data_IF_041509392891
#
_entry.id   IF_041509392891
#
_cell.length_a   1.000
_cell.length_b   1.000
_cell.length_c   1.000
_cell.angle_alpha   90.00
_cell.angle_beta   90.00
_cell.angle_gamma   90.00
#
_symmetry.space_group_name_H-M   'P 1'
#
loop_
_entity.id
_entity.type
_entity.pdbx_description
1 polymer ?
#
# COMPACT_ATOMS: atom_id res chain seq x y z
N UNK A 1 -7.85 32.77 21.48
CA UNK A 1 -6.83 31.48 22.00
C UNK A 1 -6.08 30.97 20.95
N UNK A 2 -4.47 31.67 20.92
CA UNK A 2 -3.48 31.06 19.34
C UNK A 2 -3.01 29.47 19.80
N UNK A 3 -3.58 28.77 19.00
CA UNK A 3 -3.16 27.59 19.14
C UNK A 3 -1.59 27.12 18.74
N UNK A 4 -0.73 26.60 19.83
CA UNK A 4 0.44 26.26 19.59
C UNK A 4 1.24 25.56 18.57
N UNK A 5 1.38 25.66 17.42
CA UNK A 5 2.49 24.80 16.64
C UNK A 5 3.40 24.05 17.29
N UNK A 6 3.74 22.69 17.77
CA UNK A 6 5.01 21.91 17.86
C UNK A 6 5.69 21.99 17.10
N UNK A 7 6.20 22.78 16.82
CA UNK A 7 7.88 22.33 15.40
C UNK A 7 8.71 21.24 16.60
N UNK A 8 8.18 20.14 15.88
CA UNK A 8 9.58 19.27 16.25
C UNK A 8 9.86 18.97 14.59
N UNK A 9 10.51 19.64 13.99
CA UNK A 9 11.88 18.83 12.93
C UNK A 9 12.91 17.85 13.72
N UNK A 10 13.31 16.83 13.67
CA UNK A 10 14.30 16.30 13.06
C UNK A 10 15.61 17.07 12.85
N UNK A 11 16.15 17.23 13.72
CA UNK A 11 17.40 17.90 13.55
C UNK A 11 18.34 17.68 12.40
N UNK A 12 18.52 17.73 11.16
CA UNK A 12 19.05 17.74 10.16
C UNK A 12 20.91 18.28 9.79
N UNK A 13 21.01 18.87 10.61
CA UNK A 13 22.06 19.35 10.80
C UNK A 13 23.03 17.79 11.34
N UNK A 14 22.59 17.04 12.66
CA UNK A 14 23.20 15.93 13.09
C UNK A 14 23.53 14.89 11.85
N UNK A 15 22.53 14.69 11.16
CA UNK A 15 23.08 13.83 9.96
C UNK A 15 24.21 13.85 9.03
N UNK A 16 24.46 15.20 8.85
CA UNK A 16 25.62 15.73 7.78
C UNK A 16 27.02 15.59 8.52
N UNK A 17 26.42 15.92 10.06
CA UNK A 17 28.07 16.19 10.39
C UNK A 17 28.39 14.39 11.08
N UNK A 18 27.43 13.44 11.35
CA UNK A 18 27.98 12.00 11.25
C UNK A 18 28.49 11.39 9.79
N UNK A 19 28.17 12.01 8.83
CA UNK A 19 28.11 11.53 7.33
C UNK A 19 29.40 12.13 6.68
N UNK A 20 29.53 13.51 7.31
CA UNK A 20 31.24 14.17 6.98
C UNK A 20 32.14 12.88 8.04
N UNK A 21 31.72 12.90 9.07
CA UNK A 21 32.85 11.94 10.25
C UNK A 21 33.00 10.57 9.56
N UNK A 22 31.99 10.37 8.84
CA UNK A 22 32.16 8.68 8.36
C UNK A 22 32.95 8.53 7.20
N UNK A 23 32.55 9.51 6.47
CA UNK A 23 33.69 10.11 5.21
C UNK A 23 35.19 10.31 5.50
N UNK A 24 35.04 11.09 6.61
CA UNK A 24 36.36 11.12 7.00
C UNK A 24 37.46 10.05 7.68
N UNK A 25 36.30 8.99 8.27
CA UNK A 25 37.26 7.80 8.60
C UNK A 25 37.57 6.84 7.41
N UNK A 26 36.31 7.03 6.38
CA UNK A 26 36.63 6.09 5.55
C UNK A 26 38.20 6.38 4.61
N UNK A 27 37.98 7.93 4.43
CA UNK A 27 38.76 8.59 4.20
C UNK A 27 40.52 8.43 4.58
N UNK A 28 40.76 8.11 6.15
CA UNK A 28 41.90 7.74 6.57
C UNK A 28 41.87 6.74 6.98
N UNK A 29 40.91 5.47 6.54
CA UNK A 29 41.25 3.84 6.10
C UNK A 29 42.35 4.05 5.19
N UNK A 30 41.40 4.41 4.08
CA UNK A 30 42.06 4.40 2.67
C UNK A 30 43.55 5.42 2.30
N UNK A 31 43.67 6.16 3.40
CA UNK A 31 45.05 6.48 3.03
C UNK A 31 46.00 5.78 3.48
N UNK A 32 45.48 5.29 4.97
CA UNK A 32 46.29 3.99 5.19
C UNK A 32 46.91 2.53 4.44
N UNK A 33 46.05 2.96 3.19
CA UNK A 33 46.09 1.72 2.39
C UNK A 33 46.92 2.47 1.26
N UNK A 34 47.61 3.66 1.25
CA UNK A 34 48.14 4.23 0.14
C UNK A 34 49.78 3.87 0.80
N UNK A 35 50.29 3.33 -0.22
CA UNK A 35 52.09 2.85 0.33
C UNK A 35 52.18 4.91 0.20
N UNK A 36 53.06 5.14 1.50
CA UNK A 36 53.52 6.68 1.54
C UNK A 36 55.04 6.63 0.91
N UNK A 37 54.94 6.19 -0.54
CA UNK A 37 56.00 6.69 -1.01
C UNK A 37 56.74 7.73 -1.41
N UNK A 38 56.83 8.14 -0.08
CA UNK A 38 57.58 9.79 -0.01
C UNK A 38 59.31 9.78 0.33
N UNK A 39 59.10 8.71 -0.51
CA UNK A 39 61.06 8.78 -1.13
C UNK A 39 60.83 8.77 -2.32
N UNK A 40 62.19 10.43 -2.60
CA UNK A 40 61.93 10.46 -3.55
C UNK A 40 62.56 9.34 -5.09
N UNK A 41 61.89 9.07 -6.11
CA UNK A 41 62.04 8.27 -7.10
C UNK A 41 63.16 8.45 -7.64
N UNK A 42 64.21 7.60 -7.15
CA UNK A 42 65.05 7.07 -7.67
C UNK A 42 65.66 6.39 -8.94
N UNK A 43 65.47 6.92 -10.39
CA UNK A 43 65.45 6.70 -11.42
C UNK A 43 65.84 5.08 -11.26
N UNK A 44 65.07 4.45 -12.18
CA UNK A 44 65.39 2.55 -12.48
C UNK A 44 66.24 2.54 -13.73
N UNK A 45 67.10 1.86 -13.98
CA UNK A 45 68.03 1.87 -14.79
C UNK A 45 67.98 0.04 -15.06
N UNK A 46 68.36 -0.59 -16.27
CA UNK A 46 68.22 -2.25 -16.91
C UNK A 46 69.17 -2.87 -16.05
N UNK A 47 69.50 -3.86 -15.23
CA UNK A 47 70.23 -4.83 -14.78
C UNK A 47 72.06 -4.42 -15.19
N UNK A 48 71.51 -4.57 -16.74
CA UNK A 48 72.90 -4.62 -17.45
C UNK A 48 73.68 -3.49 -17.94
N UNK A 49 72.74 -2.01 -17.47
CA UNK A 49 73.78 -1.43 -17.20
C UNK A 49 74.43 -0.33 -15.72
N UNK A 50 74.01 -1.55 -14.91
CA UNK A 50 74.43 -1.45 -13.75
C UNK A 50 75.83 -2.19 -13.86
N UNK A 51 75.67 -3.47 -14.38
CA UNK A 51 76.99 -4.63 -14.57
C UNK A 51 77.96 -3.76 -15.57
N UNK A 52 78.01 -2.70 -16.51
CA UNK A 52 78.72 -2.25 -17.30
C UNK A 52 79.48 -1.24 -16.55
N UNK A 53 78.64 -0.40 -15.85
CA UNK A 53 78.75 0.79 -14.96
C UNK A 53 79.62 0.15 -13.25
N UNK A 54 79.65 -0.76 -13.40
CA UNK A 54 80.58 -1.61 -12.05
C UNK A 54 81.90 -1.68 -13.19
N UNK A 55 81.80 -2.24 -13.91
CA UNK A 55 83.10 -3.10 -14.80
C UNK A 55 83.93 -1.93 -15.21
N UNK A 56 83.28 -1.04 -15.64
CA UNK A 56 83.75 0.25 -15.60
C UNK A 56 84.24 1.49 -14.48
N UNK A 57 84.31 0.69 -13.48
CA UNK A 57 84.60 1.37 -12.10
C UNK A 57 84.10 2.49 -11.78
N UNK A 58 82.76 3.09 -12.19
CA UNK A 58 81.97 4.29 -12.05
C UNK A 58 81.23 3.81 -10.62
N UNK A 59 80.70 2.86 -9.93
CA UNK A 59 80.17 3.00 -9.16
C UNK A 59 81.00 3.06 -8.41
N UNK A 60 80.36 3.84 -7.06
CA UNK A 60 81.47 4.14 -5.66
C UNK A 60 80.71 3.59 -4.60
N UNK A 61 79.44 3.39 -4.31
CA UNK A 61 78.49 2.57 -3.42
C UNK A 61 77.37 1.61 -3.95
N UNK A 62 76.83 0.64 -3.68
CA UNK A 62 76.09 -0.04 -3.76
C UNK A 62 75.02 -0.35 -2.86
N UNK A 63 73.98 -0.62 -2.69
CA UNK A 63 72.99 -0.71 -1.34
C UNK A 63 72.46 -2.04 -2.06
N UNK A 64 72.66 -2.97 -1.88
CA UNK A 64 71.69 -4.53 -2.36
C UNK A 64 70.70 -4.69 -1.00
N UNK A 65 69.17 -4.57 -1.65
CA UNK A 65 68.31 -5.15 -0.47
C UNK A 65 67.27 -6.08 -1.51
N UNK A 66 66.36 -6.96 -1.11
CA UNK A 66 65.86 -8.05 -1.53
C UNK A 66 64.86 -7.92 -3.08
N UNK A 67 64.61 -5.74 -3.11
CA UNK A 67 63.92 -5.67 -4.34
C UNK A 67 64.43 -4.64 -5.01
N UNK A 68 65.13 -4.03 -5.06
CA UNK A 68 65.92 -3.48 -5.58
C UNK A 68 67.30 -3.00 -5.38
N UNK A 69 68.43 -2.70 -6.23
CA UNK A 69 69.68 -2.10 -5.73
C UNK A 69 69.84 -0.88 -5.75
N UNK A 70 70.31 -0.43 -5.37
CA UNK A 70 70.81 1.23 -4.85
C UNK A 70 72.20 1.31 -5.37
N UNK A 71 72.48 2.32 -6.15
CA UNK A 71 74.54 2.25 -6.48
C UNK A 71 74.47 4.21 -6.70
N UNK A 72 75.41 4.45 -6.44
CA UNK A 72 76.08 5.86 -6.52
C UNK A 72 77.04 5.72 -7.06
N UNK A 73 77.10 6.66 -8.21
CA UNK A 73 78.11 7.07 -9.31
C UNK A 73 79.70 7.74 -8.75
N UNK A 74 80.37 7.63 -9.27
CA UNK A 74 81.77 8.24 -8.76
C UNK A 74 81.62 9.39 -9.48
N UNK A 75 81.29 9.56 -10.67
CA UNK A 75 81.36 11.03 -11.26
C UNK A 75 80.17 11.08 -12.29
N UNK A 76 79.24 11.56 -12.24
CA UNK A 76 78.10 11.32 -12.83
C UNK A 76 78.27 12.87 -13.93
N UNK A 77 78.02 12.27 -15.01
CA UNK A 77 77.43 13.12 -16.11
C UNK A 77 76.82 14.04 -15.81
N UNK A 78 77.18 15.16 -16.10
CA UNK A 78 75.94 16.34 -16.42
C UNK A 78 74.69 16.08 -17.04
N UNK A 79 73.99 15.98 -16.18
CA UNK A 79 72.03 15.30 -16.41
C UNK A 79 71.93 14.18 -15.73
N UNK A 80 73.03 13.19 -15.04
CA UNK A 80 72.62 12.41 -14.78
C UNK A 80 72.46 12.22 -13.23
N UNK A 81 71.10 11.47 -12.55
CA UNK A 81 70.94 11.94 -11.03
C UNK A 81 72.16 10.89 -10.67
N UNK A 82 72.93 11.33 -9.02
CA UNK A 82 73.94 10.74 -9.06
C UNK A 82 74.08 9.09 -7.83
N UNK A 83 72.51 9.13 -7.71
CA UNK A 83 71.86 7.87 -7.08
C UNK A 83 70.88 7.01 -8.41
N UNK A 84 71.20 6.27 -8.49
CA UNK A 84 70.34 5.04 -9.40
C UNK A 84 69.95 3.89 -8.71
N UNK A 85 69.00 3.25 -9.48
CA UNK A 85 68.37 1.83 -8.93
C UNK A 85 68.04 1.27 -9.84
N UNK A 86 68.71 -0.64 -9.08
CA UNK A 86 68.20 -1.65 -10.86
C UNK A 86 67.29 -2.66 -9.64
N UNK A 87 66.59 -3.04 -10.76
CA UNK A 87 65.85 -4.71 -9.70
C UNK A 87 67.27 -5.51 -9.87
N UNK A 88 67.58 -6.60 -8.69
CA UNK A 88 68.23 -7.23 -8.61
C UNK A 88 68.08 -8.51 -9.35
N UNK A 89 68.87 -9.27 -10.28
CA UNK A 89 68.91 -10.39 -10.55
C UNK A 89 69.63 -11.71 -9.57
N UNK A 90 69.61 -12.82 -9.81
CA UNK A 90 69.93 -13.64 -8.97
C UNK A 90 71.36 -14.13 -9.27
N UNK A 91 72.19 -13.48 -9.32
CA UNK A 91 73.64 -13.59 -9.54
C UNK A 91 74.59 -13.51 -8.49
N UNK A 92 75.10 -14.77 -8.88
CA UNK A 92 76.39 -15.14 -7.08
C UNK A 92 77.33 -14.54 -7.42
N UNK A 93 78.01 -14.11 -9.08
CA UNK A 93 79.14 -13.60 -9.02
C UNK A 93 79.21 -12.00 -8.57
N UNK A 94 78.41 -11.38 -8.27
CA UNK A 94 77.86 -9.84 -8.11
C UNK A 94 79.06 -9.66 -7.18
N UNK A 95 78.98 -10.68 -5.49
CA UNK A 95 79.72 -9.61 -4.69
C UNK A 95 80.88 -9.58 -5.13
N UNK A 96 81.66 -10.55 -5.79
CA UNK A 96 82.91 -10.63 -6.21
C UNK A 96 83.93 -10.15 -7.18
N UNK A 97 82.63 -9.55 -7.99
CA UNK A 97 82.91 -8.27 -8.84
C UNK A 97 82.92 -7.14 -8.18
N UNK A 98 81.86 -6.53 -7.86
CA UNK A 98 82.09 -5.43 -6.47
C UNK A 98 83.50 -5.28 -5.89
N UNK A 99 83.77 -6.71 -5.09
CA UNK A 99 84.90 -6.64 -4.60
C UNK A 99 85.65 -6.27 -5.55
N UNK A 100 85.94 -7.01 -6.37
CA UNK A 100 87.15 -6.75 -7.35
C UNK A 100 87.70 -5.25 -8.00
N UNK A 101 86.43 -4.81 -8.11
CA UNK A 101 86.41 -3.09 -8.92
C UNK A 101 86.24 -2.62 -7.54
N UNK A 102 86.58 -2.63 -6.22
CA UNK A 102 86.55 -1.97 -5.12
C UNK A 102 85.39 -0.64 -4.62
N UNK A 103 84.19 -1.12 -4.58
CA UNK A 103 83.27 -0.93 -4.50
C UNK A 103 82.54 -1.29 -3.14
N UNK A 104 82.11 -0.09 -2.43
CA UNK A 104 82.00 -0.24 -1.36
C UNK A 104 80.77 -1.23 -1.37
N UNK A 105 79.83 -1.62 -0.91
CA UNK A 105 78.52 -2.80 -0.87
C UNK A 105 78.12 -3.27 0.40
N UNK A 106 76.64 -3.09 1.07
CA UNK A 106 76.00 -3.40 1.78
C UNK A 106 75.22 -4.16 1.62
N UNK A 107 74.59 -5.13 2.31
CA UNK A 107 73.45 -6.01 2.30
C UNK A 107 72.29 -5.09 3.55
N UNK A 108 70.94 -4.61 3.19
CA UNK A 108 70.04 -4.80 4.07
C UNK A 108 69.44 -5.55 4.66
N UNK A 109 69.40 -6.20 5.86
CA UNK A 109 68.90 -7.26 6.44
C UNK A 109 67.12 -7.12 6.05
N UNK A 110 66.96 -8.23 6.04
CA UNK A 110 65.09 -8.07 5.37
C UNK A 110 64.52 -7.51 6.79
N UNK A 111 63.35 -6.94 6.27
CA UNK A 111 62.25 -6.14 7.15
C UNK A 111 61.66 -7.26 7.54
N UNK A 112 61.96 -7.62 8.90
CA UNK A 112 60.95 -8.68 9.79
C UNK A 112 59.29 -7.94 9.62
N UNK A 113 58.51 -8.77 8.96
CA UNK A 113 57.24 -7.99 9.61
C UNK A 113 56.87 -8.13 11.18
N UNK A 114 56.44 -6.92 11.14
CA UNK A 114 56.05 -6.54 12.68
C UNK A 114 54.90 -7.55 13.34
N UNK A 115 55.12 -8.84 14.10
CA UNK A 115 53.50 -9.68 14.09
C UNK A 115 52.43 -8.56 14.68
N UNK A 116 52.58 -7.52 15.08
CA UNK A 116 51.78 -6.69 16.07
C UNK A 116 51.12 -5.90 14.83
N UNK A 117 51.71 -5.52 13.57
CA UNK A 117 51.23 -4.63 12.52
C UNK A 117 50.88 -5.59 11.73
N UNK A 118 51.24 -6.73 11.29
CA UNK A 118 50.65 -7.82 10.80
C UNK A 118 48.31 -7.92 11.40
N UNK A 119 48.72 -8.89 12.65
CA UNK A 119 47.52 -8.98 13.43
C UNK A 119 46.57 -7.91 13.18
N UNK A 120 47.08 -6.53 13.35
CA UNK A 120 46.08 -5.31 13.93
C UNK A 120 45.37 -5.15 12.11
N UNK A 121 46.53 -5.04 11.35
CA UNK A 121 45.93 -5.35 9.51
C UNK A 121 44.70 -5.92 9.71
N UNK A 122 44.51 -7.17 10.30
CA UNK A 122 44.25 -8.26 9.71
C UNK A 122 42.50 -8.27 10.85
N UNK A 123 42.69 -7.95 12.29
CA UNK A 123 42.03 -7.35 12.84
C UNK A 123 40.96 -6.45 12.52
N UNK A 124 41.76 -5.21 12.86
CA UNK A 124 40.68 -3.65 12.85
C UNK A 124 39.33 -3.64 12.11
N UNK A 125 39.90 -4.31 10.41
CA UNK A 125 38.96 -3.52 9.55
C UNK A 125 37.83 -4.72 9.91
N UNK A 126 37.72 -5.62 9.85
CA UNK A 126 36.35 -6.52 10.32
C UNK A 126 35.77 -6.36 11.53
N UNK A 127 36.47 -5.63 12.46
CA UNK A 127 36.02 -5.32 14.00
C UNK A 127 35.49 -3.88 13.71
N UNK A 128 36.06 -3.07 12.86
CA UNK A 128 35.19 -2.20 12.34
C UNK A 128 33.70 -2.08 11.59
N UNK A 129 34.09 -2.76 10.94
CA UNK A 129 33.06 -3.20 9.76
C UNK A 129 31.62 -3.83 10.80
N UNK A 130 32.01 -4.51 11.67
CA UNK A 130 31.34 -5.14 12.74
C UNK A 130 30.25 -4.00 13.30
N UNK A 131 31.36 -3.55 14.00
CA UNK A 131 30.90 -2.24 14.97
C UNK A 131 30.04 -1.02 14.08
N UNK A 132 30.49 -0.80 12.48
CA UNK A 132 29.39 -0.20 11.81
C UNK A 132 28.28 -0.60 11.39
N UNK A 133 28.23 -2.18 11.16
CA UNK A 133 26.88 -2.94 11.03
C UNK A 133 25.93 -2.86 12.50
N UNK A 134 26.59 -3.04 13.60
CA UNK A 134 26.13 -3.04 14.71
C UNK A 134 25.46 -1.22 14.73
N UNK A 135 26.46 -0.62 14.54
CA UNK A 135 25.60 0.70 14.76
C UNK A 135 24.66 1.17 13.78
N UNK A 136 24.41 0.47 12.60
CA UNK A 136 23.56 0.56 11.47
C UNK A 136 22.03 0.04 11.85
N UNK A 137 22.81 -1.44 12.71
CA UNK A 137 21.70 -2.43 12.63
C UNK A 137 21.19 -1.43 13.50
N UNK A 138 21.31 -1.49 15.22
CA UNK A 138 20.65 -0.64 16.41
C UNK A 138 20.11 0.77 15.47
N UNK A 139 20.28 1.60 14.82
CA UNK A 139 19.79 2.76 14.19
C UNK A 139 18.40 2.04 13.15
N UNK A 140 18.24 0.89 12.81
CA UNK A 140 17.42 0.39 11.77
C UNK A 140 16.41 -0.18 12.45
N UNK A 141 16.73 -1.08 13.72
CA UNK A 141 15.80 -2.13 14.73
C UNK A 141 15.40 -1.07 15.43
N UNK A 142 15.62 0.14 15.24
CA UNK A 142 14.92 1.27 16.60
C UNK A 142 13.75 1.92 15.77
N UNK A 143 13.90 2.11 14.57
CA UNK A 143 12.65 2.39 13.41
C UNK A 143 12.60 1.61 12.36
N UNK A 144 13.23 0.35 12.02
CA UNK A 144 12.77 -0.35 10.96
C UNK A 144 12.49 -1.58 11.33
N UNK A 145 12.02 -2.72 12.10
CA UNK A 145 11.76 -3.72 12.54
C UNK A 145 10.43 -3.24 12.86
N UNK A 146 9.94 -2.06 13.50
CA UNK A 146 8.75 -1.61 13.69
C UNK A 146 7.67 -1.21 12.79
N UNK A 147 8.80 -0.60 12.11
CA UNK A 147 8.62 -0.67 10.34
C UNK A 147 7.70 -1.61 9.84
N UNK A 148 8.83 -2.70 9.15
CA UNK A 148 8.28 -3.89 8.83
C UNK A 148 7.32 -4.75 9.70
N UNK A 149 6.90 -4.38 10.97
CA UNK A 149 5.99 -5.13 11.56
C UNK A 149 4.39 -4.07 11.53
N UNK A 150 4.79 -2.68 11.11
CA UNK A 150 3.48 -1.97 11.21
C UNK A 150 2.63 -2.22 9.59
N UNK A 151 3.54 -2.45 8.79
CA UNK A 151 2.56 -3.32 7.52
C UNK A 151 1.70 -4.25 7.21
N UNK A 152 1.75 -4.84 8.49
CA UNK A 152 0.88 -6.13 9.07
C UNK A 152 -0.51 -6.02 9.81
N UNK A 153 -0.36 -4.33 10.50
CA UNK A 153 -1.31 -3.77 11.06
C UNK A 153 -2.75 -3.67 10.34
N UNK A 154 -3.46 -4.14 11.18
CA UNK A 154 -4.60 -3.61 10.36
C UNK A 154 -5.39 -2.48 10.38
N UNK A 155 -5.50 -1.76 9.33
CA UNK A 155 -5.92 -0.56 9.00
C UNK A 155 -7.30 0.00 8.84
N UNK A 156 -8.17 -1.71 9.62
CA UNK A 156 -9.78 -1.13 9.88
C UNK A 156 -9.66 -0.30 10.31
N UNK A 157 -10.36 0.78 9.63
CA UNK A 157 -11.11 2.37 9.99
C UNK A 157 -11.96 2.09 11.43
N UNK A 158 -11.84 2.17 12.52
CA UNK A 158 -12.63 2.07 13.54
C UNK A 158 -13.83 3.28 13.78
N UNK A 159 -15.08 3.23 13.27
CA UNK A 159 -16.12 3.78 13.52
C UNK A 159 -16.42 4.08 14.61
N UNK A 160 -15.99 4.72 15.63
CA UNK A 160 -17.18 4.95 16.86
C UNK A 160 -18.00 5.96 16.53
N UNK A 161 -19.47 5.72 16.89
CA UNK A 161 -20.60 6.90 16.35
C UNK A 161 -20.46 7.78 17.86
N UNK A 162 -19.93 8.87 17.08
CA UNK A 162 -20.66 10.26 18.35
C UNK A 162 -21.82 10.29 18.23
N UNK A 163 -22.53 11.00 19.56
CA UNK A 163 -24.09 11.06 19.35
C UNK A 163 -24.53 12.24 18.37
N UNK A 164 -23.59 13.16 17.74
CA UNK A 164 -23.82 13.90 16.49
C UNK A 164 -23.80 13.75 15.08
N UNK A 165 -23.19 12.24 14.98
CA UNK A 165 -22.89 11.95 13.30
C UNK A 165 -23.38 10.33 13.52
N UNK A 166 -24.24 10.30 14.23
CA UNK A 166 -24.88 8.68 14.37
C UNK A 166 -25.84 8.34 13.18
N UNK A 167 -25.53 7.40 12.16
CA UNK A 167 -26.20 6.63 11.22
C UNK A 167 -27.07 6.29 11.96
N UNK A 168 -28.64 6.20 11.83
CA UNK A 168 -29.48 5.46 12.02
C UNK A 168 -30.76 4.22 11.34
N UNK A 169 -31.85 3.84 11.58
CA UNK A 169 -32.78 3.45 10.78
C UNK A 169 -33.10 4.22 9.88
N UNK A 170 -33.47 5.70 10.67
CA UNK A 170 -34.41 6.83 10.01
C UNK A 170 -33.42 7.25 9.05
N UNK A 171 -31.86 7.36 8.77
CA UNK A 171 -31.48 8.02 7.88
C UNK A 171 -31.52 6.67 6.39
N UNK A 172 -31.95 5.75 6.51
CA UNK A 172 -31.88 4.18 5.20
C UNK A 172 -33.64 4.18 4.90
N UNK A 173 -34.13 4.29 3.46
CA UNK A 173 -35.15 3.96 3.60
C UNK A 173 -34.87 3.20 2.11
N UNK A 174 -36.20 2.05 1.89
CA UNK A 174 -36.62 1.61 0.86
C UNK A 174 -35.57 0.07 0.63
N UNK A 175 -35.69 -0.40 2.26
CA UNK A 175 -35.41 -1.65 2.32
C UNK A 175 -35.58 -2.00 3.73
N UNK A 176 -36.81 -2.61 3.87
CA UNK A 176 -37.69 -2.44 5.21
C UNK A 176 -37.53 -3.97 5.51
N UNK A 177 -37.76 -4.78 4.32
CA UNK A 177 -37.67 -6.12 5.03
C UNK A 177 -36.20 -6.35 5.45
N UNK A 178 -34.96 -5.85 4.97
CA UNK A 178 -33.71 -6.11 5.46
C UNK A 178 -33.74 -5.13 6.96
N UNK A 179 -33.97 -4.26 7.05
CA UNK A 179 -34.20 -3.42 8.64
C UNK A 179 -34.67 -4.11 9.44
N UNK A 180 -35.95 -5.05 8.90
CA UNK A 180 -36.68 -6.00 10.20
C UNK A 180 -35.93 -7.11 10.37
N UNK A 181 -35.40 -7.48 9.61
CA UNK A 181 -34.18 -8.41 9.85
C UNK A 181 -33.09 -8.31 10.97
N UNK A 182 -32.94 -7.01 10.24
CA UNK A 182 -31.37 -6.58 11.54
C UNK A 182 -32.06 -5.86 12.74
N UNK A 183 -33.42 -5.50 12.79
CA UNK A 183 -33.66 -5.01 13.87
C UNK A 183 -33.29 -6.46 15.13
N UNK A 184 -33.66 -7.56 14.90
CA UNK A 184 -33.48 -8.77 15.96
C UNK A 184 -31.74 -8.64 16.34
N UNK A 185 -30.60 -8.38 15.72
CA UNK A 185 -29.23 -8.08 16.09
C UNK A 185 -29.18 -6.42 16.36
N UNK A 186 -30.20 -6.21 16.58
CA UNK A 186 -29.42 -4.25 17.14
C UNK A 186 -30.45 -5.11 19.15
N UNK A 187 -31.54 -5.34 18.62
CA UNK A 187 -32.07 -5.67 20.18
C UNK A 187 -31.09 -6.97 20.74
N UNK A 188 -30.58 -7.80 20.14
CA UNK A 188 -29.43 -8.67 21.18
C UNK A 188 -28.46 -7.94 21.43
N UNK A 189 -27.43 -6.97 20.13
CA UNK A 189 -26.50 -6.36 20.58
C UNK A 189 -26.27 -5.62 21.91
N UNK A 190 -28.23 -4.73 22.06
CA UNK A 190 -28.78 -4.05 23.39
C UNK A 190 -28.66 -4.77 24.63
N UNK A 191 -28.92 -5.62 24.46
CA UNK A 191 -29.68 -6.74 25.03
C UNK A 191 -29.46 -8.63 25.13
N UNK A 192 -28.46 -8.60 25.23
CA UNK A 192 -27.82 -10.15 24.83
C UNK A 192 -28.29 -11.19 26.13
N UNK A 193 -28.17 -10.81 27.29
CA UNK A 193 -28.66 -11.58 28.34
C UNK A 193 -30.17 -12.09 28.57
N UNK A 194 -31.20 -11.68 27.80
CA UNK A 194 -32.55 -11.63 27.05
C UNK A 194 -32.45 -12.90 26.38
N UNK A 195 -31.69 -13.41 25.56
CA UNK A 195 -31.90 -13.95 24.42
C UNK A 195 -30.47 -15.40 24.92
N UNK A 196 -29.61 -15.37 26.08
CA UNK A 196 -28.84 -16.30 26.47
C UNK A 196 -29.97 -16.77 27.56
N UNK A 197 -30.86 -15.92 28.53
CA UNK A 197 -31.51 -16.88 29.39
C UNK A 197 -32.59 -17.92 28.37
N UNK A 198 -32.77 -17.73 27.52
CA UNK A 198 -33.76 -18.71 26.64
C UNK A 198 -33.19 -19.43 26.13
N UNK A 199 -31.81 -19.92 25.89
CA UNK A 199 -31.02 -20.52 25.42
C UNK A 199 -30.79 -20.15 23.90
N UNK A 200 -31.21 -19.20 23.21
CA UNK A 200 -31.46 -18.95 21.73
C UNK A 200 -30.03 -18.77 21.32
N UNK A 201 -29.83 -19.00 20.47
CA UNK A 201 -28.37 -18.89 19.69
C UNK A 201 -28.62 -18.14 18.63
N UNK A 202 -27.93 -16.88 18.61
CA UNK A 202 -27.97 -15.49 17.77
C UNK A 202 -26.85 -16.12 16.19
N UNK A 203 -26.90 -15.45 14.89
CA UNK A 203 -26.32 -15.92 14.37
C UNK A 203 -24.73 -14.86 14.29
N UNK A 204 -23.83 -15.38 14.00
CA UNK A 204 -22.43 -14.97 14.37
C UNK A 204 -22.14 -13.73 13.11
N UNK A 205 -23.06 -14.34 12.14
CA UNK A 205 -22.15 -13.65 10.49
C UNK A 205 -23.66 -13.93 10.08
N UNK A 206 -23.68 -12.42 9.57
CA UNK A 206 -25.00 -11.76 8.45
C UNK A 206 -24.16 -11.43 7.23
N UNK A 207 -25.14 -11.79 5.87
CA UNK A 207 -24.44 -11.56 4.73
C UNK A 207 -25.32 -10.95 4.27
N UNK A 208 -24.69 -9.49 3.98
CA UNK A 208 -25.89 -8.69 2.91
C UNK A 208 -25.97 -8.79 2.07
N UNK A 209 -26.58 -9.17 0.94
CA UNK A 209 -26.74 -9.52 -0.59
C UNK A 209 -27.58 -8.64 -1.35
N UNK A 210 -27.24 -8.58 -2.33
CA UNK A 210 -27.58 -7.48 -3.57
C UNK A 210 -27.30 -6.37 -4.60
N UNK A 211 -27.49 -6.05 -5.55
CA UNK A 211 -27.25 -5.12 -6.42
C UNK A 211 -26.09 -3.99 -6.12
N UNK A 212 -24.89 -3.51 -6.50
CA UNK A 212 -24.46 -2.63 -6.23
C UNK A 212 -25.03 -1.18 -6.24
N UNK A 213 -25.03 -0.11 -4.86
CA UNK A 213 -25.53 1.21 -4.83
C UNK A 213 -26.81 0.82 -3.77
N UNK A 214 -27.30 -0.12 -3.56
CA UNK A 214 -28.53 -0.86 -2.98
C UNK A 214 -28.54 -0.06 -1.35
N UNK A 215 -27.21 -0.01 -0.82
CA UNK A 215 -26.85 0.72 0.60
C UNK A 215 -26.38 -0.31 1.50
N UNK A 216 -25.71 -1.01 1.34
CA UNK A 216 -25.37 -2.69 2.16
C UNK A 216 -24.53 -1.46 3.23
N UNK A 217 -23.70 -1.24 2.20
CA UNK A 217 -22.33 -0.17 3.71
C UNK A 217 -23.18 0.38 4.53
N UNK A 218 -24.42 1.38 4.36
CA UNK A 218 -24.99 2.86 4.99
C UNK A 218 -25.94 1.92 6.29
N UNK A 219 -26.64 0.80 5.56
CA UNK A 219 -27.56 -0.18 6.06
C UNK A 219 -26.70 -0.76 7.54
N UNK A 220 -25.16 -1.27 7.40
CA UNK A 220 -24.70 -1.76 8.06
C UNK A 220 -23.81 -0.52 9.24
N UNK A 221 -23.84 0.46 8.87
CA UNK A 221 -23.58 1.68 9.86
C UNK A 221 -24.50 1.99 10.37
N UNK A 222 -25.76 1.78 9.83
CA UNK A 222 -27.12 2.27 10.70
C UNK A 222 -27.75 0.91 11.58
N UNK A 223 -26.97 -0.36 11.64
CA UNK A 223 -27.38 -1.12 12.76
C UNK A 223 -26.48 -0.69 14.11
N UNK A 224 -24.89 -0.56 13.22
CA UNK A 224 -24.22 0.10 14.55
C UNK A 224 -24.47 0.85 15.38
N UNK A 225 -25.35 2.21 14.50
CA UNK A 225 -25.28 3.51 15.12
C UNK A 225 -26.39 2.63 16.08
N UNK A 226 -27.71 2.37 15.67
CA UNK A 226 -28.97 2.02 16.21
C UNK A 226 -28.60 1.21 17.92
N UNK A 227 -27.67 0.11 17.13
CA UNK A 227 -27.00 -0.63 18.76
C UNK A 227 -26.28 0.19 19.61
N UNK A 228 -25.46 1.16 19.39
CA UNK A 228 -24.41 2.24 20.09
C UNK A 228 -23.31 1.63 20.41
N UNK A 229 -22.92 0.26 19.35
CA UNK A 229 -21.60 -0.36 19.68
C UNK A 229 -20.76 0.09 17.87
N UNK A 230 -19.42 0.29 19.25
CA UNK A 230 -18.13 0.14 18.16
C UNK A 230 -18.43 -0.29 16.41
N UNK A 231 -18.26 0.24 15.32
CA UNK A 231 -18.32 -0.71 14.33
C UNK A 231 -16.61 -0.85 13.76
N UNK A 232 -16.20 -1.57 13.01
CA UNK A 232 -14.92 -1.69 12.22
C UNK A 232 -15.14 -1.84 10.95
N UNK A 233 -14.52 -1.31 10.03
CA UNK A 233 -14.82 -1.35 8.84
C UNK A 233 -13.78 -1.92 7.78
N UNK A 234 -13.88 -2.93 6.72
CA UNK A 234 -12.60 -2.97 6.19
C UNK A 234 -13.17 -3.76 4.83
N UNK A 235 -12.35 -3.31 3.75
CA UNK A 235 -13.01 -3.67 2.67
C UNK A 235 -12.16 -5.17 2.22
N UNK A 236 -12.72 -6.37 1.63
CA UNK A 236 -12.04 -7.81 1.58
C UNK A 236 -10.94 -7.28 0.67
N UNK A 237 -11.00 -6.39 -0.71
CA UNK A 237 -9.50 -6.15 -1.42
C UNK A 237 -8.49 -5.54 -0.39
N UNK A 238 -8.68 -5.41 0.62
CA UNK A 238 -7.77 -4.45 1.72
C UNK A 238 -7.36 -6.16 2.35
N UNK A 239 -7.51 -6.74 2.62
CA UNK A 239 -6.70 -8.23 2.80
C UNK A 239 -5.91 -9.10 1.46
N UNK A 240 -6.14 -8.38 0.46
CA UNK A 240 -5.57 -9.47 -1.08
C UNK A 240 -4.19 -8.17 -0.74
N UNK A 241 -3.12 -9.14 -0.50
CA UNK A 241 -1.78 -8.18 -0.42
C UNK A 241 -0.99 -9.29 -1.65
N UNK A 242 0.46 -8.63 -1.71
CA UNK A 242 1.80 -9.49 -2.31
C UNK A 242 2.40 -10.62 -1.94
N UNK A 243 2.22 -10.21 -0.20
CA UNK A 243 3.27 -10.80 0.37
C UNK A 243 2.15 -11.71 1.17
N UNK A 244 2.51 -13.13 1.01
CA UNK A 244 1.84 -14.52 1.53
C UNK A 244 1.71 -14.70 3.21
N UNK A 245 0.75 -14.82 4.04
CA UNK A 245 0.30 -14.25 4.82
C UNK A 245 -0.02 -13.27 5.70
N UNK A 246 0.47 -12.10 4.93
CA UNK A 246 -0.03 -10.24 5.37
C UNK A 246 -1.63 -10.64 5.65
N UNK A 247 -2.65 -11.06 4.23
CA UNK A 247 -3.78 -11.19 4.72
C UNK A 247 -4.17 -11.52 6.08
N UNK A 248 -3.74 -12.95 5.96
CA UNK A 248 -4.24 -13.83 7.10
C UNK A 248 -3.58 -13.27 8.41
N UNK A 249 -2.51 -12.14 9.04
CA UNK A 249 -2.40 -11.62 10.10
C UNK A 249 -3.27 -10.19 10.04
N UNK A 250 -3.29 -9.53 8.74
CA UNK A 250 -4.55 -8.83 9.15
C UNK A 250 -6.15 -8.72 9.73
N UNK A 251 -6.45 -10.21 9.17
CA UNK A 251 -7.68 -10.96 9.76
C UNK A 251 -7.52 -10.71 11.12
N UNK A 252 -6.64 -11.44 11.99
CA UNK A 252 -6.56 -11.83 13.25
C UNK A 252 -6.39 -10.69 14.09
N UNK A 253 -5.37 -9.55 13.52
CA UNK A 253 -5.23 -8.28 14.12
C UNK A 253 -6.62 -7.85 14.26
N UNK A 254 -7.39 -7.44 12.88
CA UNK A 254 -9.10 -7.32 13.26
C UNK A 254 -9.76 -7.42 14.46
N UNK A 255 -9.47 -9.57 14.10
CA UNK A 255 -10.52 -9.61 15.36
C UNK A 255 -9.95 -9.52 16.66
N UNK A 256 -8.81 -9.62 16.78
CA UNK A 256 -8.29 -9.36 18.32
C UNK A 256 -8.66 -7.77 18.77
N UNK A 257 -8.42 -6.91 17.93
CA UNK A 257 -8.92 -5.59 18.50
C UNK A 257 -10.88 -5.49 18.36
N UNK A 258 -11.22 -5.92 17.82
CA UNK A 258 -12.48 -6.25 17.75
C UNK A 258 -13.25 -6.71 19.09
N UNK A 259 -12.64 -8.17 19.58
CA UNK A 259 -12.50 -8.87 21.39
C UNK A 259 -12.22 -7.97 22.11
N UNK A 260 -11.53 -6.65 22.09
CA UNK A 260 -11.13 -6.40 23.24
C UNK A 260 -12.39 -4.82 23.24
N UNK A 261 -12.81 -4.56 22.04
CA UNK A 261 -13.64 -3.03 22.27
C UNK A 261 -15.46 -4.17 21.42
N UNK A 262 -15.54 -5.49 22.10
CA UNK A 262 -16.95 -6.07 22.36
C UNK A 262 -17.73 -5.21 23.42
N UNK A 263 -18.96 -5.02 23.51
CA UNK A 263 -19.80 -5.50 21.97
C UNK A 263 -19.53 -4.51 21.39
N UNK A 264 -19.79 -5.44 19.87
CA UNK A 264 -19.07 -4.52 18.62
C UNK A 264 -19.25 -5.34 17.09
N UNK A 265 -19.40 -4.80 16.45
CA UNK A 265 -20.00 -4.88 14.72
C UNK A 265 -18.51 -5.43 13.95
N UNK A 266 -18.08 -5.93 13.55
CA UNK A 266 -16.90 -6.15 12.44
C UNK A 266 -17.98 -5.90 11.04
N UNK A 267 -17.44 -5.11 10.11
CA UNK A 267 -17.85 -5.17 8.50
C UNK A 267 -17.35 -5.08 7.57
N UNK A 268 -17.10 -6.09 6.57
CA UNK A 268 -16.66 -6.57 5.17
C UNK A 268 -17.01 -6.49 4.54
N UNK A 269 -16.91 -5.12 3.35
CA UNK A 269 -17.46 -5.04 2.23
C UNK A 269 -16.65 -5.47 1.54
N UNK A 270 -17.43 -6.06 0.23
CA UNK A 270 -17.03 -6.61 -1.31
C UNK A 270 -16.20 -7.98 -0.59
N UNK A 271 -16.90 -9.12 -0.04
CA UNK A 271 -16.72 -10.21 0.67
C UNK A 271 -16.28 -11.30 -0.24
N UNK A 272 -16.59 -10.61 -1.94
CA UNK A 272 -16.32 -11.81 -3.16
C UNK A 272 -14.96 -11.55 -3.69
N UNK A 273 -14.12 -10.59 -2.54
CA UNK A 273 -12.62 -9.84 -2.92
C UNK A 273 -11.81 -11.33 -2.18
N UNK A 274 -12.09 -11.89 -1.17
CA UNK A 274 -11.75 -13.10 -0.78
C UNK A 274 -12.16 -14.30 -0.53
N UNK A 275 -13.26 -14.19 -0.95
CA UNK A 275 -14.53 -15.31 -0.92
C UNK A 275 -14.63 -16.03 -1.83
N UNK A 276 -14.17 -15.92 -2.88
CA UNK A 276 -14.77 -16.70 -3.93
C UNK A 276 -14.04 -18.11 -3.97
N UNK A 277 -15.01 -18.69 -4.81
CA UNK A 277 -14.78 -20.62 -4.97
C UNK A 277 -13.55 -21.05 -5.88
N UNK A 278 -13.01 -22.14 -5.76
CA UNK A 278 -12.27 -22.57 -6.29
C UNK A 278 -12.81 -23.15 -8.32
N UNK A 279 -13.78 -23.01 -8.38
CA UNK A 279 -14.31 -23.44 -9.47
C UNK A 279 -13.95 -22.77 -11.05
N UNK A 280 -13.17 -21.89 -10.99
CA UNK A 280 -12.92 -21.11 -12.30
C UNK A 280 -11.70 -20.85 -12.55
N UNK A 281 -10.76 -20.83 -11.97
CA UNK A 281 -9.46 -20.18 -12.27
C UNK A 281 -8.11 -21.43 -12.69
N UNK A 282 -7.96 -22.12 -13.72
CA UNK A 282 -7.10 -22.45 -14.14
C UNK A 282 -5.78 -21.85 -15.23
N UNK A 283 -5.46 -21.12 -13.94
CA UNK A 283 -4.03 -20.31 -14.25
C UNK A 283 -3.65 -19.07 -13.48
N UNK A 284 -3.22 -18.96 -12.27
CA UNK A 284 -1.84 -18.22 -12.17
C UNK A 284 -1.32 -18.53 -10.41
N UNK A 285 -0.14 -19.20 -10.91
CA UNK A 285 0.58 -20.13 -9.30
C UNK A 285 0.57 -18.64 -9.04
N UNK A 286 0.20 -18.40 -7.34
CA UNK A 286 0.84 -17.35 -6.63
C UNK A 286 0.17 -16.27 -5.95
N UNK A 287 -1.26 -16.38 -6.67
CA UNK A 287 -1.96 -15.15 -6.29
C UNK A 287 -3.42 -15.69 -4.89
N UNK A 288 -3.83 -16.97 -5.60
CA UNK A 288 -4.75 -18.07 -5.00
C UNK A 288 -4.64 -18.60 -3.58
N UNK A 289 -3.18 -19.04 -3.62
CA UNK A 289 -2.74 -19.19 -2.30
C UNK A 289 -2.52 -18.31 -1.21
N UNK A 290 -2.88 -16.91 -1.29
CA UNK A 290 -2.76 -16.20 -0.49
C UNK A 290 -4.19 -15.58 -0.04
N UNK A 291 -5.21 -15.42 -1.15
CA UNK A 291 -6.71 -15.51 -0.61
C UNK A 291 -7.45 -16.90 0.09
N UNK A 292 -6.81 -17.86 -0.29
CA UNK A 292 -6.60 -19.31 0.40
C UNK A 292 -7.00 -18.97 1.99
N UNK A 293 -5.41 -18.71 1.92
CA UNK A 293 -5.01 -18.77 3.27
C UNK A 293 -5.92 -17.54 3.90
N UNK A 294 -5.86 -16.51 3.71
CA UNK A 294 -6.57 -15.23 4.06
C UNK A 294 -8.08 -16.31 4.43
N UNK A 295 -8.98 -16.35 3.29
CA UNK A 295 -10.17 -16.97 3.33
C UNK A 295 -10.21 -18.51 5.07
N UNK A 296 -9.34 -19.10 5.04
CA UNK A 296 -9.06 -19.66 5.98
C UNK A 296 -8.55 -19.45 7.31
N UNK A 297 -8.17 -18.66 7.31
CA UNK A 297 -8.29 -17.70 8.70
C UNK A 297 -9.38 -16.88 9.19
N UNK A 298 -10.35 -16.02 8.15
CA UNK A 298 -11.12 -15.22 8.32
C UNK A 298 -12.61 -16.22 9.27
N UNK A 299 -12.21 -17.95 8.39
CA UNK A 299 -13.30 -18.61 8.77
C UNK A 299 -12.59 -19.50 10.18
N UNK A 300 -11.35 -19.68 10.76
CA UNK A 300 -10.90 -20.10 12.01
C UNK A 300 -11.66 -18.84 13.21
N UNK A 301 -11.31 -17.68 12.72
CA UNK A 301 -11.57 -16.68 13.35
C UNK A 301 -13.06 -16.54 13.69
N UNK A 302 -13.99 -16.83 12.84
CA UNK A 302 -15.52 -16.86 13.14
C UNK A 302 -15.89 -18.12 13.56
N UNK A 303 -15.17 -19.69 13.61
CA UNK A 303 -15.75 -20.52 14.60
C UNK A 303 -14.57 -20.41 15.84
N UNK A 304 -13.78 -19.42 15.72
CA UNK A 304 -13.23 -19.20 17.71
C UNK A 304 -14.38 -18.51 18.54
N UNK A 305 -15.27 -17.55 17.85
CA UNK A 305 -16.05 -16.65 18.86
C UNK A 305 -17.27 -17.54 19.61
N UNK A 306 -16.68 -17.50 20.76
CA UNK A 306 -18.01 -18.25 21.63
C UNK A 306 -18.76 -16.80 22.29
N UNK A 307 -19.98 -16.92 22.11
CA UNK A 307 -21.33 -15.78 22.13
C UNK A 307 -20.84 -15.44 23.86
N UNK A 308 -20.64 -15.72 24.49
CA UNK A 308 -21.23 -15.84 26.18
C UNK A 308 -21.17 -14.63 26.71
N UNK A 309 -20.19 -13.51 26.68
CA UNK A 309 -20.23 -12.90 27.79
C UNK A 309 -19.52 -11.39 26.96
N UNK A 310 -19.24 -11.50 25.55
CA UNK A 310 -19.28 -10.05 24.72
C UNK A 310 -19.35 -10.18 23.39
N UNK A 311 -20.65 -10.05 22.83
CA UNK A 311 -21.09 -10.53 21.47
C UNK A 311 -20.12 -9.57 20.42
N UNK A 312 -19.64 -10.21 19.46
CA UNK A 312 -18.83 -9.88 18.18
C UNK A 312 -19.71 -10.17 16.93
N UNK A 313 -20.21 -9.40 15.97
CA UNK A 313 -21.25 -9.50 15.08
C UNK A 313 -20.49 -8.99 13.66
N UNK A 314 -20.44 -10.21 12.73
CA UNK A 314 -19.36 -9.74 11.64
C UNK A 314 -21.02 -10.13 10.34
N UNK A 315 -20.24 -8.70 10.54
CA UNK A 315 -21.38 -8.20 8.95
C UNK A 315 -20.16 -8.45 7.73
N UNK A 316 -21.22 -9.14 6.84
CA UNK A 316 -20.67 -8.70 5.06
C UNK A 316 -21.73 -7.96 4.39
N UNK A 317 -20.59 -7.61 3.18
CA UNK A 317 -21.65 -7.74 1.84
C UNK A 317 -21.06 -7.88 0.75
N UNK A 318 -21.82 -8.77 -0.21
CA UNK A 318 -21.44 -8.79 -1.38
C UNK A 318 -22.13 -8.55 -2.48
N UNK A 319 -22.06 -8.29 -3.85
CA UNK A 319 -22.97 -8.42 -4.89
C UNK A 319 -23.15 -9.11 -5.92
N UNK A 320 -22.20 -10.39 -5.57
CA UNK A 320 -22.07 -11.81 -6.05
C UNK A 320 -21.98 -13.16 -5.48
N UNK A 321 -23.21 -13.18 -4.92
CA UNK A 321 -23.11 -14.27 -3.55
C UNK A 321 -23.00 -15.49 -4.09
N UNK A 322 -23.13 -16.07 -5.29
CA UNK A 322 -23.37 -17.39 -6.33
C UNK A 322 -21.51 -17.66 -6.40
N UNK A 323 -20.77 -16.68 -6.43
CA UNK A 323 -19.31 -17.00 -6.17
C UNK A 323 -18.27 -17.38 -4.84
N UNK A 324 -19.31 -17.11 -4.06
CA UNK A 324 -18.56 -17.50 -2.42
C UNK A 324 -18.82 -18.97 -2.54
N UNK A 325 -17.43 -19.25 -1.61
CA UNK A 325 -16.96 -20.37 -1.36
C UNK A 325 -18.14 -21.02 -0.10
N UNK A 326 -19.12 -22.11 -0.25
CA UNK A 326 -19.77 -22.80 0.37
C UNK A 326 -19.38 -23.02 1.97
N UNK A 327 -18.16 -22.93 1.86
CA UNK A 327 -17.70 -22.66 3.69
C UNK A 327 -18.16 -21.58 4.35
N UNK A 328 -18.25 -20.69 3.55
CA UNK A 328 -18.30 -19.30 4.54
C UNK A 328 -19.77 -19.28 4.50
N UNK A 329 -21.12 -20.24 4.04
CA UNK A 329 -22.45 -19.88 4.20
C UNK A 329 -22.92 -21.09 5.19
N UNK A 330 -21.65 -22.10 5.94
CA UNK A 330 -22.14 -23.17 6.98
C UNK A 330 -22.65 -22.49 8.26
N UNK A 331 -23.50 -23.19 8.96
CA UNK A 331 -23.98 -22.76 10.53
C UNK A 331 -22.84 -21.94 11.07
N UNK A 332 -22.60 -21.16 12.15
CA UNK A 332 -22.07 -21.08 13.12
C UNK A 332 -20.95 -19.43 12.23
N UNK A 333 -21.38 -19.65 11.03
CA UNK A 333 -20.35 -18.45 9.95
C UNK A 333 -21.32 -17.75 9.40
N UNK A 334 -21.58 -17.29 8.38
CA UNK A 334 -22.33 -16.26 7.47
C UNK A 334 -23.67 -17.38 7.35
N UNK A 335 -24.47 -17.82 8.70
CA UNK A 335 -25.73 -18.74 8.51
C UNK A 335 -26.90 -17.80 8.08
N UNK A 336 -27.17 -16.22 8.11
CA UNK A 336 -28.10 -15.59 7.19
C UNK A 336 -27.90 -14.77 6.66
N UNK A 337 -28.61 -14.54 5.78
CA UNK A 337 -28.58 -13.62 4.56
C UNK A 337 -29.98 -13.01 4.49
N UNK A 338 -29.59 -11.84 4.09
CA UNK A 338 -30.31 -10.52 4.27
C UNK A 338 -30.50 -10.17 2.50
N UNK A 339 -31.31 -9.96 1.83
CA UNK A 339 -31.51 -9.63 0.41
C UNK A 339 -31.45 -7.72 0.85
N UNK A 340 -30.95 -7.61 0.59
CA UNK A 340 -30.57 -5.66 -0.13
C UNK A 340 -31.20 -5.23 -1.27
N UNK A 341 -32.52 -5.57 -2.17
CA UNK A 341 -32.66 -5.77 -3.05
C UNK A 341 -32.82 -4.33 -3.79
N UNK A 342 -33.45 -3.52 -5.15
CA UNK A 342 -33.59 -2.17 -5.39
C UNK A 342 -34.64 -1.68 -4.75
N UNK A 343 -35.09 -0.38 -4.42
CA UNK A 343 -36.42 -0.20 -3.82
C UNK A 343 -37.42 0.18 -4.94
N UNK A 344 -38.94 -0.25 -3.84
CA UNK A 344 -39.91 0.17 -4.62
C UNK A 344 -40.20 1.23 -4.77
N UNK A 345 -41.26 1.94 -5.62
CA UNK A 345 -41.55 2.89 -5.74
C UNK A 345 -42.17 3.94 -4.28
N UNK A 346 -42.34 3.54 -3.30
CA UNK A 346 -42.50 3.98 -1.85
C UNK A 346 -41.28 4.19 -1.42
N UNK A 347 -40.03 3.11 -1.73
CA UNK A 347 -38.84 3.31 -1.41
C UNK A 347 -37.99 4.64 -1.80
N UNK A 348 -38.21 4.51 -3.21
CA UNK A 348 -37.74 5.87 -3.97
C UNK A 348 -38.07 7.20 -3.42
N UNK A 349 -39.55 7.00 -3.21
CA UNK A 349 -39.69 8.46 -3.08
C UNK A 349 -39.02 8.38 -1.30
N UNK A 350 -39.26 8.30 -0.56
CA UNK A 350 -38.73 8.34 1.02
C UNK A 350 -37.39 8.82 0.99
N UNK A 351 -36.05 8.06 -0.30
CA UNK A 351 -35.03 8.03 -0.03
C UNK A 351 -34.86 9.39 -1.12
N UNK A 352 -35.82 9.88 -1.90
CA UNK A 352 -35.49 11.18 -2.82
C UNK A 352 -35.71 12.03 -1.53
N UNK A 353 -36.51 11.84 -0.71
CA UNK A 353 -36.82 13.02 0.52
C UNK A 353 -35.91 13.06 1.20
N UNK A 354 -34.98 11.84 1.87
CA UNK A 354 -33.75 11.95 2.32
C UNK A 354 -32.68 13.16 1.90
N UNK A 355 -32.66 13.08 0.49
CA UNK A 355 -31.65 13.35 -0.23
C UNK A 355 -31.73 14.92 -0.30
N UNK A 356 -33.55 15.05 -0.21
CA UNK A 356 -34.07 15.97 -0.88
C UNK A 356 -33.89 17.28 0.10
N UNK A 357 -33.67 16.81 1.28
CA UNK A 357 -33.12 17.58 3.04
C UNK A 357 -32.00 17.89 2.54
N UNK A 358 -30.86 17.93 1.94
CA UNK A 358 -29.73 18.31 1.74
C UNK A 358 -29.62 19.21 1.05
N UNK A 359 -30.44 19.62 -0.39
CA UNK A 359 -30.55 20.70 -1.12
C UNK A 359 -31.69 21.26 -1.07
N UNK A 360 -31.58 22.81 -1.62
CA UNK A 360 -32.76 23.49 -2.12
C UNK A 360 -33.42 23.81 -2.76
N UNK A 361 -34.63 22.61 -2.75
CA UNK A 361 -35.55 22.47 -3.52
C UNK A 361 -36.67 23.55 -3.73
N UNK A 362 -37.18 23.70 -4.52
CA UNK A 362 -38.49 24.74 -5.12
C UNK A 362 -39.71 24.46 -4.51
N UNK A 363 -40.79 24.97 -4.25
CA UNK A 363 -41.73 24.17 -3.26
C UNK A 363 -42.74 23.83 -4.68
N UNK A 364 -42.79 23.58 -6.13
CA UNK A 364 -42.92 23.13 -7.16
C UNK A 364 -42.98 21.46 -7.35
N UNK A 365 -42.04 21.09 -6.47
CA UNK A 365 -41.44 19.74 -6.71
C UNK A 365 -42.00 18.80 -6.64
N UNK A 366 -42.08 18.19 -7.47
CA UNK A 366 -43.10 16.81 -7.32
C UNK A 366 -42.24 15.90 -7.37
N UNK A 367 -41.90 14.96 -6.01
CA UNK A 367 -40.91 13.94 -6.04
C UNK A 367 -41.59 12.72 -6.29
N UNK A 368 -42.65 12.66 -6.47
CA UNK A 368 -43.71 11.33 -6.83
C UNK A 368 -43.70 11.26 -8.00
N UNK A 369 -43.36 11.78 -9.01
CA UNK A 369 -43.22 12.16 -10.47
C UNK A 369 -41.72 11.53 -10.29
N UNK A 370 -41.00 12.16 -9.67
CA UNK A 370 -39.64 11.72 -9.76
C UNK A 370 -39.53 9.84 -9.38
N UNK A 371 -40.01 9.77 -8.54
CA UNK A 371 -39.78 8.61 -8.12
C UNK A 371 -40.55 7.31 -9.14
N UNK A 372 -41.52 7.76 -9.97
CA UNK A 372 -41.95 7.19 -10.89
C UNK A 372 -40.91 6.53 -11.82
N UNK A 373 -40.41 7.79 -12.43
CA UNK A 373 -39.70 7.89 -13.60
C UNK A 373 -38.22 7.49 -13.75
N UNK A 374 -37.82 7.15 -12.06
CA UNK A 374 -36.73 6.13 -11.84
C UNK A 374 -36.76 4.77 -11.54
N UNK A 375 -38.08 4.03 -12.18
CA UNK A 375 -37.87 2.69 -12.25
C UNK A 375 -36.62 1.66 -12.03
N UNK A 376 -36.32 1.16 -11.63
CA UNK A 376 -35.10 0.52 -11.02
C UNK A 376 -34.04 1.39 -10.62
N UNK A 377 -33.84 2.18 -10.27
CA UNK A 377 -32.80 3.00 -9.53
C UNK A 377 -32.64 2.64 -8.37
N UNK A 378 -31.22 2.16 -7.71
CA UNK A 378 -30.55 2.14 -6.79
C UNK A 378 -30.80 3.30 -6.06
N UNK A 379 -30.25 3.14 -4.52
CA UNK A 379 -29.94 4.19 -3.54
C UNK A 379 -29.30 5.26 -4.33
N UNK A 380 -28.06 4.27 -4.49
CA UNK A 380 -27.16 5.48 -5.02
C UNK A 380 -27.17 6.06 -6.30
N UNK A 381 -27.95 5.88 -7.22
CA UNK A 381 -28.46 6.35 -8.60
C UNK A 381 -29.38 7.35 -8.03
N UNK A 382 -30.07 7.50 -7.21
CA UNK A 382 -31.00 8.85 -6.34
C UNK A 382 -30.52 9.65 -6.05
N UNK A 383 -29.19 9.53 -5.38
CA UNK A 383 -28.55 10.13 -4.77
C UNK A 383 -27.94 10.84 -5.71
N UNK A 384 -27.08 10.69 -6.59
CA UNK A 384 -26.61 10.89 -7.50
C UNK A 384 -27.55 11.76 -8.47
N UNK A 385 -28.64 11.69 -8.54
CA UNK A 385 -29.63 12.35 -9.25
C UNK A 385 -30.11 13.56 -8.46
N UNK A 386 -30.25 13.56 -7.39
CA UNK A 386 -30.15 14.51 -6.78
C UNK A 386 -29.15 15.59 -6.44
N UNK A 387 -27.90 15.27 -6.56
CA UNK A 387 -27.12 16.36 -7.23
C UNK A 387 -26.56 16.14 -8.07
N UNK A 388 -27.23 15.67 -9.32
CA UNK A 388 -26.72 16.25 -10.66
C UNK A 388 -28.06 17.57 -10.96
N UNK A 389 -29.09 17.17 -10.22
CA UNK A 389 -29.76 18.19 -10.51
C UNK A 389 -29.52 19.52 -9.54
N UNK A 390 -29.01 19.53 -8.64
CA UNK A 390 -28.32 20.39 -7.92
C UNK A 390 -27.10 21.00 -8.24
N UNK A 391 -26.41 20.71 -9.52
CA UNK A 391 -25.50 20.94 -9.92
C UNK A 391 -25.83 21.68 -11.58
N UNK A 392 -26.66 20.81 -11.60
CA UNK A 392 -27.73 21.91 -12.60
C UNK A 392 -28.36 23.25 -12.61
N UNK A 393 -29.04 23.50 -11.31
CA UNK A 393 -29.41 24.21 -11.14
C UNK A 393 -28.43 25.27 -10.76
N UNK A 394 -27.34 25.04 -10.33
CA UNK A 394 -26.21 26.08 -10.11
C UNK A 394 -25.51 26.73 -11.21
N UNK A 395 -25.32 25.56 -12.38
CA UNK A 395 -24.88 26.10 -13.56
C UNK A 395 -25.82 27.46 -14.55
N UNK A 396 -27.08 26.96 -14.15
CA UNK A 396 -28.31 28.25 -14.75
C UNK A 396 -28.21 28.83 -13.72
N UNK A 397 -27.46 29.28 -12.47
CA UNK A 397 -27.22 30.75 -11.98
C UNK A 397 -28.39 30.30 -11.17
N UNK A 398 -29.10 29.41 -10.71
CA UNK A 398 -30.49 29.55 -9.65
C UNK A 398 -29.89 28.86 -8.24
N UNK A 399 -30.69 29.41 -7.26
CA UNK A 399 -30.57 29.01 -5.72
C UNK A 399 -31.46 28.27 -5.61
N UNK A 400 -32.61 27.35 -6.08
CA UNK A 400 -32.96 26.53 -5.98
C UNK A 400 -33.01 25.43 -6.85
N UNK A 401 -33.45 23.93 -7.13
CA UNK A 401 -33.47 23.20 -7.67
C UNK A 401 -35.05 22.77 -8.09
N UNK A 402 -35.16 23.12 -9.19
CA UNK A 402 -36.74 22.67 -10.15
C UNK A 402 -37.44 21.18 -10.41
N UNK A 403 -38.21 21.41 -10.67
CA UNK A 403 -38.72 19.75 -11.83
C UNK A 403 -37.70 20.02 -12.76
N UNK A 404 -37.74 20.92 -14.01
CA UNK A 404 -36.89 20.80 -14.88
C UNK A 404 -35.29 20.02 -14.94
N UNK A 405 -34.62 20.51 -13.52
CA UNK A 405 -33.28 19.98 -12.98
C UNK A 405 -33.31 18.53 -12.86
N UNK A 406 -34.42 17.95 -12.13
CA UNK A 406 -34.37 16.84 -12.13
C UNK A 406 -34.94 15.98 -13.13
N UNK A 407 -35.84 16.13 -14.22
CA UNK A 407 -36.03 15.48 -15.75
C UNK A 407 -34.38 15.62 -16.56
N UNK A 408 -34.43 16.40 -16.12
CA UNK A 408 -32.61 16.43 -17.31
C UNK A 408 -31.44 15.48 -15.94
N UNK A 409 -31.78 15.94 -15.08
CA UNK A 409 -30.74 15.22 -14.31
C UNK A 409 -30.88 13.60 -14.69
N UNK A 410 -32.26 12.93 -14.60
CA UNK A 410 -32.86 11.63 -15.00
C UNK A 410 -32.37 10.94 -16.10
N UNK A 411 -32.58 12.15 -17.72
CA UNK A 411 -32.04 11.51 -18.86
C UNK A 411 -30.29 11.27 -18.29
N UNK A 412 -29.24 12.60 -17.95
CA UNK A 412 -28.23 12.51 -17.81
C UNK A 412 -27.72 10.87 -16.79
N UNK A 413 -28.35 10.98 -16.23
CA UNK A 413 -28.37 10.02 -15.29
C UNK A 413 -28.03 8.22 -16.26
N UNK A 414 -29.21 7.85 -17.05
CA UNK A 414 -29.43 7.14 -17.94
C UNK A 414 -28.94 7.11 -19.22
N UNK A 415 -28.91 8.00 -19.74
CA UNK A 415 -28.28 8.08 -20.96
C UNK A 415 -26.64 8.65 -21.31
N UNK A 416 -26.00 9.19 -20.24
CA UNK A 416 -25.19 9.94 -20.18
C UNK A 416 -25.05 11.10 -20.40
N UNK A 417 -23.89 11.86 -20.66
CA UNK A 417 -23.66 13.20 -21.26
C UNK A 417 -24.30 13.30 -23.01
N UNK A 418 -24.98 14.03 -23.05
CA UNK A 418 -25.68 14.49 -24.45
C UNK A 418 -24.39 14.80 -25.09
N UNK A 419 -24.04 14.11 -26.30
CA UNK A 419 -23.30 14.48 -27.34
C UNK A 419 -22.84 15.33 -28.05
N UNK A 420 -23.34 16.65 -27.49
CA UNK A 420 -23.87 18.04 -28.56
C UNK A 420 -22.29 18.01 -29.41
N UNK A 421 -21.26 17.34 -30.01
CA UNK A 421 -21.13 17.07 -31.14
C UNK A 421 -21.23 15.97 -32.04
N UNK A 422 -22.13 15.35 -32.40
CA UNK A 422 -22.43 14.26 -33.35
C UNK A 422 -23.98 14.77 -34.01
N UNK A 423 -23.40 15.86 -35.12
CA UNK A 423 -24.65 15.74 -35.95
C UNK A 423 -24.89 14.45 -36.55
N UNK A 424 -26.47 14.33 -36.20
CA UNK A 424 -26.85 13.22 -37.23
C UNK A 424 -27.68 14.13 -38.21
N UNK A 425 -27.29 13.70 -39.62
CA UNK A 425 -27.68 13.98 -40.97
C UNK A 425 -29.35 13.67 -40.53
N UNK A 426 -29.75 14.75 -41.39
CA UNK A 426 -31.86 14.52 -41.06
C UNK A 426 -32.38 13.75 -41.83
N UNK A 427 -31.76 12.91 -42.67
CA UNK A 427 -32.07 11.50 -42.72
C UNK A 427 -32.19 10.40 -42.02
N UNK A 428 -30.91 10.40 -41.16
CA UNK A 428 -30.95 9.47 -40.10
C UNK A 428 -31.57 10.07 -39.28
N UNK A 429 -32.16 11.59 -38.51
CA UNK A 429 -32.63 11.37 -37.43
C UNK A 429 -34.39 10.80 -37.80
N UNK A 430 -34.50 11.22 -39.27
CA UNK A 430 -35.47 10.27 -39.66
C UNK A 430 -36.06 9.14 -39.32
N UNK A 431 -34.76 8.08 -39.89
CA UNK A 431 -35.07 6.98 -39.44
C UNK A 431 -34.84 7.04 -38.25
N UNK A 432 -34.06 6.98 -36.82
CA UNK A 432 -33.90 6.88 -35.85
C UNK A 432 -35.18 7.63 -35.25
N UNK A 433 -35.74 8.46 -35.31
CA UNK A 433 -37.43 9.19 -35.29
C UNK A 433 -38.68 8.32 -35.43
N UNK A 434 -38.66 7.62 -36.42
CA UNK A 434 -39.52 6.56 -36.76
C UNK A 434 -39.53 5.44 -36.34
N UNK A 435 -38.18 5.20 -35.96
CA UNK A 435 -38.10 3.82 -34.76
C UNK A 435 -37.87 3.64 -33.49
N UNK A 436 -37.94 4.57 -33.24
CA UNK A 436 -38.19 4.98 -31.30
C UNK A 436 -39.55 5.29 -31.44
N UNK A 437 -40.46 5.81 -32.32
CA UNK A 437 -41.70 6.10 -32.11
C UNK A 437 -42.69 4.69 -32.34
N UNK A 438 -41.73 4.33 -33.28
CA UNK A 438 -42.55 2.48 -33.77
C UNK A 438 -42.54 2.04 -31.89
N UNK A 439 -41.11 1.92 -31.71
CA UNK A 439 -41.34 0.90 -29.87
C UNK A 439 -42.13 1.97 -29.07
N UNK A 440 -42.48 3.34 -29.22
CA UNK A 440 -43.12 3.57 -28.16
C UNK A 440 -44.51 3.32 -28.05
N UNK A 441 -45.09 3.60 -29.76
CA UNK A 441 -46.61 3.13 -30.02
C UNK A 441 -46.94 1.38 -29.95
N UNK A 442 -45.45 0.76 -29.87
CA UNK A 442 -46.02 -0.74 -29.98
C UNK A 442 -46.08 -1.16 -28.25
N UNK A 443 -44.99 -0.28 -27.48
CA UNK A 443 -45.32 -0.34 -26.14
C UNK A 443 -46.65 0.03 -25.62
N UNK A 444 -46.97 1.62 -26.26
CA UNK A 444 -48.23 2.05 -25.54
C UNK A 444 -49.66 1.15 -25.74
N UNK A 445 -49.81 0.11 -27.07
CA UNK A 445 -50.48 -0.45 -27.27
C UNK A 445 -50.51 -1.52 -26.69
N UNK A 446 -49.29 -2.16 -26.35
CA UNK A 446 -49.66 -3.91 -25.90
C UNK A 446 -50.39 -3.71 -24.68
N UNK A 447 -51.11 -4.80 -24.44
CA UNK A 447 -52.18 -4.94 -23.00
C UNK A 447 -50.35 -5.29 -21.77
N UNK A 448 -50.58 -4.39 -20.93
CA UNK A 448 -49.54 -4.55 -19.85
C UNK A 448 -48.94 -3.89 -19.88
N UNK A 449 -48.26 -3.04 -21.07
CA UNK A 449 -47.23 -2.22 -21.74
C UNK A 449 -47.15 -1.21 -20.80
N UNK A 450 -45.53 -0.73 -20.40
CA UNK A 450 -45.32 0.55 -19.63
C UNK A 450 -46.28 1.86 -20.38
N UNK A 451 -46.38 3.00 -19.22
CA UNK A 451 -46.71 4.05 -20.28
C UNK A 451 -44.85 4.71 -21.00
N UNK A 452 -45.17 4.98 -22.04
CA UNK A 452 -44.11 5.76 -22.31
C UNK A 452 -44.07 7.39 -21.98
N UNK A 453 -43.19 7.60 -21.34
CA UNK A 453 -43.31 8.66 -20.61
C UNK A 453 -42.50 10.07 -21.37
N UNK A 454 -41.24 9.63 -22.71
CA UNK A 454 -40.41 10.38 -23.16
C UNK A 454 -39.98 9.60 -24.52
N UNK A 455 -40.14 9.94 -25.63
CA UNK A 455 -39.16 9.89 -26.52
C UNK A 455 -38.17 10.39 -26.71
N UNK A 456 -36.58 10.22 -27.21
CA UNK A 456 -35.75 11.15 -27.26
C UNK A 456 -34.95 10.08 -28.62
N UNK A 457 -34.58 11.38 -29.13
CA UNK A 457 -33.41 10.83 -30.71
C UNK A 457 -31.94 11.58 -30.66
N UNK A 458 -31.34 11.29 -29.36
CA UNK A 458 -30.35 11.99 -29.09
C UNK A 458 -29.21 11.17 -29.33
#
# INVERSE_FOLDING_TARGET
MPIRQDDNQPNRRFGIINLVLIGFGVLLLFSSFIPNNGMQQVPKVPYSLFLDQVNDGAVKRAYITQDQIRYELSDPEEGTPPVLATTPIFDMDLPQRLETKGVEFAAAPPKKPNIFTTILSWVVPPLIFILVLQFFARRSMGGGAQGALSFTKSKAKVYVPDEESRITFADVAGVDEAKQELTEIVDFLKRPERYAEIGARIPKGVLLVGPPGTGKTLLSKAVAGEAGVPFFIISGSEFVELFVGAGAARVRDLFEEAKKKAPCIIFIDELDAIGKSRSGSMGVVGGNDEREQTLNQLLTEMDGFTAQDKPVIVLAATNQPEVLDAALLRPGRFDRQVLVDRPDLSGRKTILEIYAKKVKLAEEVDLDSVAQATSGFAGADLANLVNEAALLAARAMRKRVEQQDLGEAIERVVAGLEKKSRVLQDDEKKVVAYHEVGHAIVGHLMPGGSKVAKISIV
#
